data_IF_814363465262
#
_entry.id   IF_814363465262
#
_cell.length_a   1.000
_cell.length_b   1.000
_cell.length_c   1.000
_cell.angle_alpha   90.00
_cell.angle_beta   90.00
_cell.angle_gamma   90.00
#
_symmetry.space_group_name_H-M   'P 1'
#
loop_
_entity.id
_entity.type
_entity.pdbx_description
1 polymer ?
#
# COMPACT_ATOMS: atom_id res chain seq x y z
N UNK A 1 -39.67 7.05 -41.33
CA UNK A 1 -38.09 8.27 -41.47
C UNK A 1 -37.36 8.70 -40.19
N UNK A 2 -36.64 8.13 -40.15
CA UNK A 2 -35.17 8.04 -39.97
C UNK A 2 -34.28 9.56 -39.58
N UNK A 3 -33.66 9.39 -38.46
CA UNK A 3 -32.35 10.05 -38.26
C UNK A 3 -31.63 9.48 -37.05
N UNK A 4 -30.92 8.62 -37.27
CA UNK A 4 -30.47 8.46 -35.34
C UNK A 4 -29.27 9.43 -35.33
N UNK A 5 -28.89 10.42 -34.50
CA UNK A 5 -27.85 10.99 -34.19
C UNK A 5 -26.99 9.21 -33.46
N UNK A 6 -25.81 9.08 -34.36
CA UNK A 6 -24.99 8.46 -33.63
C UNK A 6 -23.55 9.27 -33.48
N UNK A 7 -22.98 9.59 -32.34
CA UNK A 7 -21.88 10.25 -31.90
C UNK A 7 -20.92 9.18 -31.68
N UNK A 8 -19.96 9.01 -32.72
CA UNK A 8 -18.83 7.88 -32.20
C UNK A 8 -17.33 8.65 -31.10
N UNK A 9 -17.17 7.98 -30.19
CA UNK A 9 -15.95 7.73 -29.97
C UNK A 9 -15.12 8.56 -29.97
N UNK A 10 -14.07 8.87 -29.01
CA UNK A 10 -12.69 9.55 -29.01
C UNK A 10 -12.09 8.51 -27.94
N UNK A 11 -11.40 7.38 -28.50
CA UNK A 11 -10.35 6.54 -27.85
C UNK A 11 -9.07 7.46 -27.71
N UNK A 12 -8.66 8.56 -26.69
CA UNK A 12 -7.49 9.03 -26.16
C UNK A 12 -6.60 8.09 -25.43
N UNK A 13 -6.07 7.11 -26.63
CA UNK A 13 -4.38 6.48 -26.13
C UNK A 13 -3.56 7.78 -26.22
N UNK A 14 -3.06 7.39 -24.58
CA UNK A 14 -1.97 8.74 -24.25
C UNK A 14 -0.77 7.28 -24.19
N UNK A 15 0.30 7.25 -25.02
CA UNK A 15 1.60 7.42 -24.80
C UNK A 15 2.24 7.16 -22.82
N UNK A 16 2.99 5.75 -22.76
CA UNK A 16 4.12 5.11 -22.73
C UNK A 16 4.70 6.08 -22.50
N UNK A 17 5.76 6.06 -21.69
CA UNK A 17 6.53 6.59 -20.91
C UNK A 17 7.70 5.79 -19.89
N UNK A 18 8.06 5.03 -20.77
CA UNK A 18 9.87 4.43 -20.24
C UNK A 18 10.31 4.78 -19.15
N UNK A 19 10.33 3.85 -18.26
CA UNK A 19 11.16 3.51 -16.96
C UNK A 19 12.36 2.85 -17.23
N UNK A 20 13.55 3.10 -18.27
CA UNK A 20 14.54 2.36 -18.46
C UNK A 20 15.35 2.23 -17.04
N UNK A 21 15.47 1.47 -16.28
CA UNK A 21 16.84 1.55 -15.27
C UNK A 21 17.94 0.95 -16.07
N UNK A 22 18.91 1.49 -16.45
CA UNK A 22 20.18 1.23 -16.52
C UNK A 22 21.12 0.25 -15.69
N UNK A 23 20.37 -0.73 -15.59
CA UNK A 23 21.80 -1.42 -14.74
C UNK A 23 23.13 -1.31 -14.86
N UNK A 24 24.01 -1.13 -14.20
CA UNK A 24 25.35 -1.30 -14.60
C UNK A 24 25.35 -2.76 -14.26
N UNK A 25 26.30 -3.67 -14.87
CA UNK A 25 27.28 -4.58 -14.16
C UNK A 25 28.49 -4.69 -13.84
N UNK A 26 28.60 -4.70 -12.42
CA UNK A 26 29.76 -5.02 -12.33
C UNK A 26 30.45 -6.28 -12.19
N UNK A 27 31.19 -6.68 -13.05
CA UNK A 27 31.88 -8.12 -13.81
C UNK A 27 33.35 -7.95 -12.88
N UNK A 28 32.81 -8.57 -11.68
CA UNK A 28 34.44 -9.25 -11.03
C UNK A 28 34.07 -10.98 -11.19
N UNK A 29 35.46 -10.65 -12.04
CA UNK A 29 36.03 -12.31 -12.59
C UNK A 29 36.71 -12.82 -11.45
N UNK A 30 37.01 -13.77 -10.76
CA UNK A 30 37.79 -14.32 -9.85
C UNK A 30 37.40 -15.90 -10.06
N UNK A 31 38.28 -16.74 -11.01
CA UNK A 31 38.32 -18.07 -11.42
C UNK A 31 39.20 -18.55 -10.04
N UNK A 32 38.57 -19.05 -9.32
CA UNK A 32 39.69 -20.05 -8.24
C UNK A 32 39.16 -21.49 -8.15
N UNK A 33 40.03 -22.21 -9.14
CA UNK A 33 39.85 -23.51 -9.26
C UNK A 33 40.70 -24.25 -7.88
N UNK A 34 39.84 -24.94 -7.50
CA UNK A 34 40.29 -25.72 -5.72
C UNK A 34 39.85 -27.36 -6.12
N UNK A 35 40.60 -27.97 -6.07
CA UNK A 35 40.31 -29.73 -6.16
C UNK A 35 39.54 -30.55 -5.49
N UNK A 36 39.04 -31.26 -6.00
CA UNK A 36 38.07 -32.06 -5.17
C UNK A 36 38.89 -33.25 -4.00
N UNK A 37 38.10 -33.44 -3.02
CA UNK A 37 38.02 -34.74 -2.28
C UNK A 37 36.78 -35.21 -1.67
N UNK A 38 36.81 -36.37 -1.39
CA UNK A 38 35.37 -36.83 -1.45
C UNK A 38 34.92 -36.88 -0.24
N UNK A 39 33.56 -36.60 0.13
CA UNK A 39 32.30 -37.45 0.62
C UNK A 39 32.27 -37.72 2.02
N UNK A 40 31.82 -37.23 3.01
CA UNK A 40 30.52 -37.72 4.01
C UNK A 40 29.18 -37.78 3.91
N UNK A 41 28.62 -38.47 4.23
CA UNK A 41 26.82 -38.55 4.35
C UNK A 41 26.67 -37.94 5.60
N UNK A 42 26.52 -36.34 6.07
CA UNK A 42 25.74 -36.44 7.04
C UNK A 42 24.92 -35.64 6.98
N UNK A 43 23.92 -36.27 7.68
CA UNK A 43 22.54 -36.04 7.88
C UNK A 43 21.54 -35.05 7.09
N UNK A 44 20.59 -35.29 6.12
CA UNK A 44 19.48 -34.17 6.43
C UNK A 44 18.86 -33.62 7.56
N UNK A 45 19.66 -32.47 8.06
CA UNK A 45 18.63 -31.23 8.55
C UNK A 45 17.87 -30.72 7.53
N UNK A 46 16.79 -30.98 7.97
CA UNK A 46 15.04 -30.47 7.21
C UNK A 46 15.83 -28.93 7.65
N UNK A 47 16.63 -28.03 7.11
CA UNK A 47 16.50 -26.78 6.79
C UNK A 47 15.14 -25.88 6.45
N UNK A 48 14.58 -26.10 7.59
CA UNK A 48 12.77 -25.13 7.30
C UNK A 48 13.77 -23.96 6.39
N UNK A 49 13.32 -23.79 5.09
CA UNK A 49 14.06 -23.09 4.38
C UNK A 49 13.96 -21.10 4.59
N UNK A 50 14.24 -21.16 5.69
CA UNK A 50 13.84 -19.61 6.25
C UNK A 50 14.82 -18.31 5.43
N UNK A 51 13.41 -18.02 4.18
CA UNK A 51 13.84 -17.24 3.70
C UNK A 51 14.24 -15.89 4.70
N UNK A 52 15.52 -15.33 4.02
CA UNK A 52 15.67 -13.78 4.13
C UNK A 52 14.36 -12.59 4.85
N UNK A 53 14.77 -12.34 5.78
CA UNK A 53 13.83 -10.85 6.09
C UNK A 53 13.99 -9.98 4.72
N UNK A 54 14.19 -9.99 3.60
CA UNK A 54 14.53 -9.01 2.70
C UNK A 54 14.08 -9.90 1.22
N UNK A 55 13.31 -10.73 1.34
CA UNK A 55 12.81 -12.16 0.12
C UNK A 55 11.56 -11.79 0.67
N UNK A 56 11.25 -11.91 2.26
CA UNK A 56 10.17 -12.03 2.62
C UNK A 56 9.52 -10.32 2.36
N UNK A 57 9.84 -9.48 3.11
CA UNK A 57 9.89 -8.07 2.39
C UNK A 57 9.06 -7.61 0.59
N UNK A 58 10.16 -8.55 -0.06
CA UNK A 58 9.40 -8.21 -1.48
C UNK A 58 8.45 -8.97 -1.41
N UNK A 59 8.39 -10.59 -1.30
CA UNK A 59 6.89 -11.10 -1.20
C UNK A 59 5.98 -10.56 -0.65
N UNK A 60 5.83 -9.81 0.24
CA UNK A 60 5.14 -8.84 1.28
C UNK A 60 4.29 -8.01 0.20
N UNK A 61 5.54 -7.06 -0.52
CA UNK A 61 4.94 -5.77 -1.33
C UNK A 61 4.37 -6.40 -2.35
N UNK A 62 4.57 -7.96 -3.07
CA UNK A 62 3.98 -7.98 -4.32
C UNK A 62 2.85 -8.47 -4.29
N UNK A 63 2.60 -9.40 -3.32
CA UNK A 63 1.23 -9.68 -2.47
C UNK A 63 0.53 -8.17 -2.68
N UNK A 64 0.91 -7.58 -1.96
CA UNK A 64 0.12 -6.43 -1.31
C UNK A 64 -0.20 -5.59 -2.63
N UNK A 65 1.09 -5.12 -3.83
CA UNK A 65 0.22 -5.00 -5.06
C UNK A 65 -0.42 -5.52 -5.87
N UNK A 66 -0.76 -6.98 -6.19
CA UNK A 66 -1.56 -7.36 -6.66
C UNK A 66 -3.14 -7.09 -5.89
N UNK A 67 -2.80 -7.08 -4.82
CA UNK A 67 -4.18 -7.44 -3.55
C UNK A 67 -5.13 -5.57 -4.32
N UNK A 68 -4.17 -4.74 -4.28
CA UNK A 68 -4.52 -3.21 -4.68
C UNK A 68 -4.69 -3.01 -5.58
N UNK A 69 -4.31 -4.00 -6.89
CA UNK A 69 -4.78 -3.85 -8.35
C UNK A 69 -6.32 -4.27 -8.08
N UNK A 70 -6.25 -5.63 -7.49
CA UNK A 70 -8.01 -6.31 -7.63
C UNK A 70 -8.88 -5.69 -6.95
N UNK A 71 -8.34 -4.72 -5.94
CA UNK A 71 -9.29 -3.58 -5.13
C UNK A 71 -9.87 -2.59 -6.00
N UNK A 72 -8.34 -1.68 -6.84
CA UNK A 72 -9.08 -0.90 -7.57
C UNK A 72 -10.27 -1.30 -8.78
N UNK A 73 -9.70 -2.78 -9.11
CA UNK A 73 -10.62 -3.25 -10.72
C UNK A 73 -11.80 -3.25 -9.68
N UNK A 74 -11.98 -4.06 -8.52
CA UNK A 74 -13.62 -4.14 -8.19
C UNK A 74 -14.31 -3.04 -8.03
N UNK A 75 -13.35 -1.79 -7.62
CA UNK A 75 -13.76 -0.32 -7.73
C UNK A 75 -15.10 -0.17 -8.42
N UNK A 76 -13.26 -0.31 -9.57
CA UNK A 76 -14.31 0.40 -11.39
C UNK A 76 -15.19 -0.66 -11.93
N UNK A 77 -15.53 -1.88 -11.55
CA UNK A 77 -17.07 -2.46 -11.88
C UNK A 77 -18.11 -2.53 -10.87
N UNK A 78 -17.89 -2.36 -9.56
CA UNK A 78 -18.33 -1.82 -8.80
C UNK A 78 -18.86 -0.35 -8.20
N UNK A 79 -19.98 -0.01 -9.07
CA UNK A 79 -19.94 1.38 -8.78
C UNK A 79 -20.91 1.75 -7.33
N UNK A 80 -21.56 0.79 -6.64
CA UNK A 80 -21.52 0.99 -5.54
C UNK A 80 -20.77 1.15 -4.44
N UNK A 81 -19.54 -0.12 -4.37
CA UNK A 81 -18.55 0.57 -3.56
C UNK A 81 -17.87 1.49 -3.91
N UNK A 82 -17.91 2.68 -4.96
CA UNK A 82 -17.44 3.43 -4.83
C UNK A 82 -18.18 4.28 -3.81
N UNK A 83 -19.39 4.75 -3.86
CA UNK A 83 -20.65 5.26 -3.18
C UNK A 83 -20.87 4.88 -1.45
N UNK A 84 -20.39 3.66 -1.62
CA UNK A 84 -20.48 3.11 0.03
C UNK A 84 -19.18 3.66 0.88
N UNK A 85 -18.23 3.58 0.25
CA UNK A 85 -16.37 4.41 0.39
C UNK A 85 -17.01 5.89 0.32
N UNK A 86 -17.56 6.53 -0.41
CA UNK A 86 -17.80 7.85 -0.13
C UNK A 86 -18.79 8.25 1.10
N UNK A 87 -19.67 7.75 1.33
CA UNK A 87 -20.37 7.64 2.25
C UNK A 87 -19.63 7.40 3.92
N UNK A 88 -19.15 6.28 3.84
CA UNK A 88 -17.56 6.05 4.94
C UNK A 88 -17.03 7.34 5.07
N UNK A 89 -16.54 7.83 4.50
CA UNK A 89 -15.81 9.23 4.13
C UNK A 89 -16.19 10.24 4.80
N UNK A 90 -17.15 10.62 3.95
CA UNK A 90 -18.61 11.59 5.24
C UNK A 90 -18.97 11.13 6.78
N UNK A 91 -18.95 9.77 6.75
CA UNK A 91 -19.54 9.77 8.13
C UNK A 91 -17.94 9.51 9.14
N UNK A 92 -16.93 9.16 8.69
CA UNK A 92 -15.72 9.47 9.54
C UNK A 92 -15.65 11.48 9.40
N UNK A 93 -15.45 11.80 8.72
CA UNK A 93 -15.20 13.21 8.65
C UNK A 93 -15.95 14.10 9.90
N UNK A 94 -17.44 13.21 9.78
CA UNK A 94 -18.41 13.85 10.83
C UNK A 94 -18.16 13.70 12.34
N UNK A 95 -17.50 12.50 12.15
CA UNK A 95 -17.09 11.86 13.46
C UNK A 95 -15.81 12.42 13.84
N UNK A 96 -15.40 12.67 13.11
CA UNK A 96 -13.86 13.86 13.64
C UNK A 96 -14.47 15.16 13.92
N UNK A 97 -15.45 15.84 13.18
CA UNK A 97 -15.81 16.69 13.75
C UNK A 97 -16.63 17.28 14.73
N UNK A 98 -17.35 15.99 15.26
CA UNK A 98 -18.10 15.73 16.24
C UNK A 98 -16.77 15.79 17.87
N UNK A 99 -15.67 15.09 17.16
CA UNK A 99 -14.78 15.03 18.24
C UNK A 99 -13.78 16.23 18.44
N UNK A 100 -13.77 17.30 17.97
CA UNK A 100 -13.25 18.36 17.70
C UNK A 100 -12.46 18.82 17.33
N UNK A 101 -12.28 17.90 16.28
CA UNK A 101 -10.87 17.84 15.08
C UNK A 101 -11.92 18.89 13.75
N UNK A 102 -11.04 19.34 12.68
CA UNK A 102 -11.28 19.80 11.59
C UNK A 102 -10.76 18.95 10.16
N UNK A 103 -10.62 18.15 10.12
CA UNK A 103 -10.30 17.18 8.92
C UNK A 103 -10.25 17.81 7.35
N UNK A 104 -11.36 18.63 7.41
CA UNK A 104 -10.88 19.66 5.83
C UNK A 104 -10.18 20.40 6.14
N UNK A 105 -10.43 21.46 7.03
CA UNK A 105 -8.61 22.27 7.06
C UNK A 105 -7.37 21.62 7.26
N UNK A 106 -7.21 20.59 7.63
CA UNK A 106 -6.40 19.35 7.63
C UNK A 106 -6.19 19.51 6.34
N UNK A 107 -7.08 18.77 5.57
CA UNK A 107 -6.52 18.32 3.98
C UNK A 107 -6.04 19.77 3.34
N UNK A 108 -6.95 21.16 3.06
CA UNK A 108 -6.22 21.97 3.00
C UNK A 108 -4.86 22.16 3.33
N UNK A 109 -4.66 22.23 4.41
CA UNK A 109 -3.04 22.41 5.19
C UNK A 109 -1.93 21.64 4.57
N UNK A 110 -2.37 20.45 4.36
CA UNK A 110 -1.90 18.87 4.05
C UNK A 110 -1.40 19.42 2.02
N UNK A 111 -2.70 19.76 1.82
CA UNK A 111 -2.38 20.10 0.15
C UNK A 111 -1.51 21.58 0.06
N UNK A 112 -1.75 22.36 0.70
CA UNK A 112 -0.74 24.07 0.73
C UNK A 112 0.54 23.53 0.77
N UNK A 113 0.83 22.56 1.89
CA UNK A 113 2.24 22.34 1.97
C UNK A 113 2.75 21.88 1.35
N UNK A 114 1.95 20.52 0.27
CA UNK A 114 2.48 19.87 -0.89
C UNK A 114 2.99 20.47 -1.76
N UNK A 115 1.91 21.14 -2.42
CA UNK A 115 2.11 22.52 -2.88
C UNK A 115 3.45 22.96 -2.71
N UNK A 116 3.96 23.77 -1.84
CA UNK A 116 5.08 24.69 -1.35
C UNK A 116 6.67 23.69 -1.56
N UNK A 117 6.15 22.72 -1.45
CA UNK A 117 7.31 21.55 -1.29
C UNK A 117 7.72 21.35 -3.22
N UNK A 118 6.83 21.11 -3.71
CA UNK A 118 7.52 21.16 -4.89
C UNK A 118 8.01 22.63 -5.70
N UNK A 119 7.97 23.77 -4.72
CA UNK A 119 8.67 24.35 -5.49
C UNK A 119 10.32 24.18 -4.73
N UNK A 120 11.11 23.92 -6.24
CA UNK A 120 12.32 23.49 -6.30
C UNK A 120 13.56 24.96 -5.86
N UNK A 121 12.71 25.85 -5.94
CA UNK A 121 13.46 27.10 -5.26
C UNK A 121 13.55 27.21 -3.58
N UNK A 122 12.50 26.75 -3.05
CA UNK A 122 12.31 26.85 -1.55
C UNK A 122 13.83 26.90 -1.11
N UNK A 123 14.07 27.44 0.02
CA UNK A 123 15.07 27.37 0.61
C UNK A 123 15.15 25.99 1.65
N UNK A 124 16.63 25.23 1.87
CA UNK A 124 16.27 23.82 2.50
C UNK A 124 16.06 23.81 3.63
N UNK A 125 16.47 25.01 4.42
CA UNK A 125 15.81 25.19 6.20
C UNK A 125 14.11 25.31 6.17
N UNK A 126 13.72 26.12 5.12
CA UNK A 126 12.00 26.24 4.70
C UNK A 126 12.06 24.73 4.50
N UNK A 127 12.29 23.98 3.48
CA UNK A 127 11.79 22.31 3.17
C UNK A 127 11.41 21.70 4.55
N UNK A 128 13.08 21.81 5.79
CA UNK A 128 12.78 21.13 6.49
C UNK A 128 12.13 21.31 7.63
N UNK A 129 11.20 22.91 8.17
CA UNK A 129 10.84 23.61 8.68
C UNK A 129 8.77 22.51 7.97
N UNK A 130 8.53 23.09 6.80
CA UNK A 130 7.24 22.73 6.18
C UNK A 130 7.37 20.68 6.31
N UNK A 131 8.86 20.30 6.18
CA UNK A 131 8.55 18.51 6.12
C UNK A 131 8.27 18.24 7.93
N UNK A 132 8.80 19.33 8.68
CA UNK A 132 8.36 18.91 10.08
C UNK A 132 7.05 19.21 10.88
N UNK A 133 6.36 20.06 10.10
CA UNK A 133 4.86 21.01 9.69
C UNK A 133 3.98 19.87 9.32
N UNK A 134 4.45 19.13 8.06
CA UNK A 134 3.65 17.73 7.53
C UNK A 134 3.01 16.65 8.46
N UNK A 135 4.79 16.49 9.44
CA UNK A 135 4.59 15.29 10.12
C UNK A 135 3.44 15.52 11.07
N UNK A 136 3.59 16.49 11.83
CA UNK A 136 2.85 17.18 13.16
C UNK A 136 1.17 16.81 12.79
N UNK A 137 1.20 17.49 11.31
CA UNK A 137 -0.11 17.41 10.62
C UNK A 137 -0.94 16.09 10.44
N UNK A 138 0.19 14.85 9.73
CA UNK A 138 -0.44 13.83 9.73
C UNK A 138 0.07 13.13 10.79
N UNK A 139 0.32 13.17 12.27
CA UNK A 139 -0.22 12.62 13.52
C UNK A 139 -1.07 13.11 14.06
N UNK A 140 -1.40 14.63 13.83
CA UNK A 140 -3.41 14.98 14.67
C UNK A 140 -4.19 14.27 13.49
N UNK A 141 -3.58 14.23 12.53
CA UNK A 141 -4.96 13.52 11.29
C UNK A 141 -5.50 11.91 12.08
N UNK A 142 -4.08 11.20 12.30
CA UNK A 142 -4.45 9.84 12.63
C UNK A 142 -5.08 9.93 13.99
N UNK A 143 -4.84 10.71 15.02
CA UNK A 143 -5.43 10.34 16.07
C UNK A 143 -6.61 10.76 15.90
N UNK A 144 -7.10 12.24 15.62
CA UNK A 144 -8.15 12.66 15.21
C UNK A 144 -9.07 11.52 14.51
N UNK A 145 -8.79 10.17 13.21
CA UNK A 145 -9.26 9.50 12.52
C UNK A 145 -9.35 8.00 13.57
N UNK A 146 -8.16 7.72 14.56
CA UNK A 146 -8.43 6.56 15.75
C UNK A 146 -9.38 6.90 16.54
N UNK A 147 -9.34 8.27 16.56
CA UNK A 147 -10.32 9.07 17.85
C UNK A 147 -11.73 8.37 17.61
N UNK A 148 -12.40 8.90 16.40
CA UNK A 148 -13.16 9.20 15.25
C UNK A 148 -13.87 7.58 15.13
N UNK A 149 -13.24 6.23 14.78
CA UNK A 149 -13.40 4.96 14.64
C UNK A 149 -13.23 4.07 15.68
N UNK A 150 -13.72 5.02 17.01
CA UNK A 150 -14.14 4.79 18.47
C UNK A 150 -15.53 4.37 18.12
N UNK A 151 -16.35 4.97 17.56
CA UNK A 151 -17.61 5.62 17.65
C UNK A 151 -18.30 4.06 16.58
N UNK A 152 -19.39 3.50 17.33
CA UNK A 152 -20.14 2.07 17.15
C UNK A 152 -20.48 2.35 15.71
N UNK A 153 -21.32 3.54 15.62
CA UNK A 153 -21.64 3.67 14.27
C UNK A 153 -20.64 3.36 12.89
N UNK A 154 -19.28 4.24 13.38
CA UNK A 154 -18.98 3.87 12.19
C UNK A 154 -17.90 2.81 12.40
N UNK A 155 -17.43 1.94 13.36
CA UNK A 155 -17.32 0.85 13.36
C UNK A 155 -17.79 -0.21 12.51
N UNK A 156 -19.26 -0.18 12.68
CA UNK A 156 -20.45 -0.87 11.87
C UNK A 156 -20.35 -0.46 10.21
N UNK A 157 -19.95 0.67 9.63
CA UNK A 157 -20.17 0.78 8.45
C UNK A 157 -18.86 0.69 8.08
N UNK A 158 -17.83 0.85 8.44
CA UNK A 158 -16.32 0.33 8.34
C UNK A 158 -16.24 -1.44 8.18
N UNK A 159 -16.84 -1.93 8.72
CA UNK A 159 -17.07 -3.50 9.11
C UNK A 159 -17.99 -3.66 7.52
N UNK A 160 -18.85 -3.10 7.13
CA UNK A 160 -20.17 -3.26 5.82
C UNK A 160 -19.02 -3.48 4.74
N UNK A 161 -17.99 -1.85 4.73
CA UNK A 161 -17.17 -1.41 3.46
C UNK A 161 -16.39 -2.43 3.31
N UNK A 162 -15.90 -3.45 4.82
CA UNK A 162 -14.53 -4.30 4.32
C UNK A 162 -15.27 -5.34 3.56
N UNK A 163 -16.45 -5.92 3.90
CA UNK A 163 -16.94 -7.12 3.92
C UNK A 163 -17.68 -7.02 2.52
N UNK A 164 -18.12 -5.70 1.90
CA UNK A 164 -18.78 -5.81 0.50
C UNK A 164 -17.30 -5.77 -0.84
N UNK A 165 -16.22 -5.08 -0.07
CA UNK A 165 -14.62 -4.44 -0.70
C UNK A 165 -14.08 -5.97 -0.87
N UNK A 166 -14.31 -6.88 0.23
CA UNK A 166 -13.55 -8.28 -0.15
C UNK A 166 -14.61 -8.95 -0.71
N UNK A 167 -15.92 -8.77 -1.00
CA UNK A 167 -16.81 -9.70 -1.96
C UNK A 167 -16.83 -9.18 -3.29
N UNK A 168 -16.75 -7.94 -3.81
CA UNK A 168 -16.44 -7.43 -4.83
C UNK A 168 -14.89 -8.20 -5.27
N UNK A 169 -13.98 -8.25 -4.49
CA UNK A 169 -12.55 -8.39 -4.79
C UNK A 169 -12.70 -9.60 -5.39
N UNK A 170 -13.48 -10.88 -4.39
CA UNK A 170 -13.53 -12.12 -4.82
C UNK A 170 -14.14 -12.15 -6.17
N UNK A 171 -14.85 -11.35 -6.50
CA UNK A 171 -15.89 -11.49 -8.06
C UNK A 171 -14.95 -10.94 -9.06
N UNK A 172 -13.93 -10.23 -8.69
CA UNK A 172 -13.13 -9.74 -9.80
C UNK A 172 -11.90 -10.84 -9.51
N UNK A 173 -11.64 -11.33 -8.56
CA UNK A 173 -10.41 -12.56 -8.75
C UNK A 173 -10.61 -13.46 -7.95
N UNK A 174 -10.42 -14.67 -8.59
CA UNK A 174 -10.83 -15.97 -7.64
C UNK A 174 -9.45 -16.44 -6.61
N UNK A 175 -8.09 -15.86 -6.65
CA UNK A 175 -7.26 -16.04 -6.11
C UNK A 175 -7.42 -15.21 -4.50
N UNK A 176 -7.93 -14.38 -4.79
CA UNK A 176 -8.25 -13.12 -3.47
C UNK A 176 -7.83 -13.64 -1.99
N UNK A 177 -8.62 -14.37 -1.76
CA UNK A 177 -8.71 -15.30 -0.29
C UNK A 177 -7.33 -16.20 -0.20
N UNK A 178 -6.93 -16.21 -1.22
CA UNK A 178 -5.18 -16.89 -0.81
C UNK A 178 -4.29 -16.14 -0.96
N UNK A 179 -4.45 -14.56 -1.86
CA UNK A 179 -3.27 -13.81 -1.31
C UNK A 179 -3.60 -13.06 0.19
N UNK A 180 -4.69 -13.18 0.45
CA UNK A 180 -5.12 -12.30 1.73
C UNK A 180 -4.22 -13.16 2.75
N UNK A 181 -4.40 -14.65 2.53
CA UNK A 181 -3.87 -15.31 4.02
C UNK A 181 -2.32 -15.18 3.31
N UNK A 182 -1.59 -15.45 1.98
CA UNK A 182 -0.35 -15.26 2.00
C UNK A 182 0.11 -13.98 2.64
N UNK A 183 -0.58 -13.03 2.46
CA UNK A 183 -0.15 -11.38 2.97
C UNK A 183 -0.09 -11.61 4.54
N UNK A 184 -1.34 -12.36 5.06
CA UNK A 184 -1.22 -11.93 6.98
C UNK A 184 0.20 -13.67 7.48
N UNK A 185 0.34 -14.48 6.34
CA UNK A 185 1.71 -15.17 6.51
C UNK A 185 2.96 -15.06 6.80
N UNK A 186 3.12 -13.66 5.53
CA UNK A 186 3.91 -12.87 5.43
C UNK A 186 4.44 -11.75 6.49
N UNK A 187 3.25 -11.00 6.55
CA UNK A 187 3.70 -10.30 7.89
C UNK A 187 3.72 -10.81 9.41
N UNK A 188 3.27 -11.90 9.68
CA UNK A 188 3.48 -13.18 10.75
C UNK A 188 5.13 -12.94 10.75
N UNK A 189 5.53 -13.69 9.51
CA UNK A 189 7.39 -14.41 9.76
C UNK A 189 8.01 -12.72 9.10
N UNK A 190 7.86 -11.66 9.26
CA UNK A 190 8.18 -10.23 9.17
C UNK A 190 8.19 -9.50 10.43
N UNK A 191 7.24 -9.84 11.22
CA UNK A 191 7.28 -9.74 12.55
C UNK A 191 8.15 -10.00 13.41
N UNK A 192 8.19 -11.86 13.36
CA UNK A 192 9.15 -12.63 14.01
C UNK A 192 10.65 -12.47 13.71
N UNK A 193 10.62 -12.49 12.49
CA UNK A 193 11.81 -11.72 11.89
C UNK A 193 12.67 -10.80 12.75
N UNK A 194 12.11 -9.55 13.25
CA UNK A 194 12.19 -8.35 13.61
C UNK A 194 12.37 -8.35 15.21
N UNK A 195 11.49 -9.30 15.27
CA UNK A 195 11.57 -9.52 16.78
C UNK A 195 12.67 -10.41 17.33
N UNK A 196 12.98 -11.28 16.84
CA UNK A 196 14.26 -12.52 16.73
C UNK A 196 15.81 -11.65 16.29
N UNK A 197 16.16 -10.34 16.03
CA UNK A 197 16.78 -9.21 15.54
C UNK A 197 17.16 -8.64 16.65
N UNK A 198 16.40 -8.02 17.88
CA UNK A 198 16.98 -7.32 18.73
C UNK A 198 18.00 -8.06 19.74
N UNK A 199 19.10 -7.42 19.95
CA UNK A 199 19.99 -7.60 20.59
C UNK A 199 19.47 -7.69 22.03
N UNK A 200 19.52 -8.87 22.64
CA UNK A 200 19.65 -8.98 24.30
C UNK A 200 20.72 -8.48 24.89
N UNK A 201 20.17 -7.67 25.53
CA UNK A 201 21.26 -7.08 26.45
C UNK A 201 21.94 -7.49 27.50
#
# INVERSE_FOLDING_TARGET
>A
MFSLRRSHVARIAGAASLFACVALPLQAMAANTSAAKPVEPNVQSAQAQQSSPAQLQQQYIAVRRELMQIKAKAEHDDPALIKQSEQYRKELFAAMKKNGSDPQKMIESFNSMAAKLKDKTLPEAKRKALLGELRGLQMSFFAAEHKAMQEPALQATSKKLEEATLAAMRKTNSNTDKLIKEMQVLQGKLLKAQAGAAPTK
#
